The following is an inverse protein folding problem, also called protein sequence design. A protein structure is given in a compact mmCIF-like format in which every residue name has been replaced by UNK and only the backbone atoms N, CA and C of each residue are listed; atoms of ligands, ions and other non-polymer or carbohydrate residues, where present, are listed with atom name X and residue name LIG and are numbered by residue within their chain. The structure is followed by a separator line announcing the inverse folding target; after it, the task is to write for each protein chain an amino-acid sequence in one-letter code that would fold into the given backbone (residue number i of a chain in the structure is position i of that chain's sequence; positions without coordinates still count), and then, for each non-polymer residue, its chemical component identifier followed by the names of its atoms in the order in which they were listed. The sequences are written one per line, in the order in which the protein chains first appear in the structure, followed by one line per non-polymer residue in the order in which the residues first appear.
data_IF_669798359542
#
_entry.id   IF_669798359542
#
_cell.length_a   1.000
_cell.length_b   1.000
_cell.length_c   1.000
_cell.angle_alpha   90.00
_cell.angle_beta   90.00
_cell.angle_gamma   90.00
#
_symmetry.space_group_name_H-M   'P 1'
#
loop_
_entity.id
_entity.type
_entity.pdbx_description
1 polymer ?
#
# COMPACT_ATOMS: atom_id res chain seq x y z
N UNK A 1 46.29 12.56 -20.16
CA UNK A 1 45.20 13.02 -19.76
C UNK A 1 44.01 12.60 -20.00
N UNK A 2 43.58 11.80 -19.25
CA UNK A 2 42.47 10.12 -19.88
C UNK A 2 41.23 10.97 -19.18
N UNK A 3 40.56 11.37 -20.67
CA UNK A 3 38.86 12.00 -20.73
C UNK A 3 37.79 10.81 -20.05
N UNK A 4 37.41 11.07 -18.80
CA UNK A 4 36.23 10.47 -17.89
C UNK A 4 34.95 10.40 -18.83
N UNK A 5 34.92 9.02 -19.18
CA UNK A 5 33.35 8.60 -20.08
C UNK A 5 32.53 8.96 -19.09
N UNK A 6 31.93 9.83 -18.88
CA UNK A 6 30.56 9.57 -18.38
C UNK A 6 29.61 8.93 -18.98
N UNK A 7 29.52 7.78 -19.46
CA UNK A 7 28.32 7.61 -19.70
C UNK A 7 27.14 7.88 -19.04
N UNK A 8 26.19 8.23 -19.36
CA UNK A 8 24.39 8.85 -18.65
C UNK A 8 24.36 7.36 -17.91
N UNK A 9 24.21 7.06 -17.02
CA UNK A 9 23.19 6.15 -16.18
C UNK A 9 22.35 6.38 -16.63
N UNK A 10 21.50 5.41 -17.05
CA UNK A 10 19.90 4.91 -17.46
C UNK A 10 18.89 5.54 -16.51
N UNK A 11 18.38 7.03 -16.26
CA UNK A 11 17.40 7.55 -15.25
C UNK A 11 17.10 5.99 -14.13
N UNK A 12 16.88 5.81 -13.09
CA UNK A 12 16.36 4.38 -12.14
C UNK A 12 14.97 4.81 -12.24
N UNK A 13 14.52 5.41 -12.77
CA UNK A 13 12.90 5.85 -13.14
C UNK A 13 12.47 4.85 -14.25
N UNK A 14 13.32 5.26 -15.73
CA UNK A 14 13.11 5.34 -16.93
C UNK A 14 13.35 3.91 -16.97
N UNK A 15 14.05 3.12 -16.10
CA UNK A 15 14.47 1.86 -15.98
C UNK A 15 13.34 1.30 -15.24
N UNK A 16 12.18 2.01 -14.51
CA UNK A 16 11.11 1.22 -13.45
C UNK A 16 10.07 1.46 -14.33
N UNK A 17 9.86 2.29 -15.40
CA UNK A 17 9.18 2.32 -16.15
C UNK A 17 8.67 1.55 -17.48
N UNK A 18 10.39 0.79 -17.88
CA UNK A 18 10.14 -0.23 -18.84
C UNK A 18 9.98 -1.63 -18.05
N UNK A 19 10.50 -1.65 -17.18
CA UNK A 19 10.36 -2.79 -16.63
C UNK A 19 8.77 -2.78 -16.19
N UNK A 20 7.77 -2.02 -15.34
CA UNK A 20 6.54 -2.27 -15.60
C UNK A 20 5.80 -2.05 -16.88
N UNK A 21 6.21 -1.41 -17.99
CA UNK A 21 5.46 -1.55 -19.50
C UNK A 21 5.22 -3.10 -19.42
N UNK A 22 6.58 -3.22 -19.86
CA UNK A 22 6.96 -4.86 -20.17
C UNK A 22 5.93 -5.61 -19.40
N UNK A 23 6.15 -5.71 -18.31
CA UNK A 23 4.96 -6.93 -17.61
C UNK A 23 3.55 -6.96 -17.60
N UNK A 24 3.43 -5.46 -17.88
CA UNK A 24 1.95 -4.66 -18.18
C UNK A 24 1.85 -5.54 -19.71
N UNK A 25 2.24 -5.31 -20.38
CA UNK A 25 2.21 -6.03 -21.80
C UNK A 25 2.13 -7.66 -21.97
N UNK A 26 2.94 -8.15 -21.57
CA UNK A 26 3.20 -9.76 -20.68
C UNK A 26 1.91 -9.89 -19.96
N UNK A 27 1.26 -9.41 -19.23
CA UNK A 27 -0.51 -9.61 -18.32
C UNK A 27 -1.19 -9.70 -19.36
N UNK A 28 -1.24 -8.49 -20.57
CA UNK A 28 -2.15 -8.38 -21.20
C UNK A 28 -2.21 -9.01 -22.78
N UNK A 29 -0.72 -9.67 -22.89
CA UNK A 29 -1.02 -11.04 -23.86
C UNK A 29 -1.28 -12.17 -22.97
N UNK A 30 -1.20 -12.41 -22.07
CA UNK A 30 -1.69 -13.74 -21.77
C UNK A 30 -2.99 -13.89 -20.72
N UNK A 31 -3.70 -12.83 -20.74
CA UNK A 31 -5.14 -12.42 -20.85
C UNK A 31 -5.29 -12.31 -19.58
N UNK A 32 -4.27 -12.39 -18.26
CA UNK A 32 -4.53 -12.28 -16.88
C UNK A 32 -5.33 -11.11 -16.46
N UNK A 33 -5.71 -11.46 -15.38
CA UNK A 33 -6.44 -10.07 -14.29
C UNK A 33 -6.00 -9.75 -13.33
N UNK A 34 -4.62 -10.64 -13.01
CA UNK A 34 -3.28 -10.18 -12.03
C UNK A 34 -1.92 -9.58 -12.59
N UNK A 35 -2.00 -8.24 -12.14
CA UNK A 35 -0.50 -7.24 -12.60
C UNK A 35 0.35 -7.21 -11.75
N UNK A 36 1.58 -7.97 -11.49
CA UNK A 36 2.65 -7.93 -10.63
C UNK A 36 4.03 -7.09 -10.89
N UNK A 37 4.15 -6.17 -10.12
CA UNK A 37 4.66 -4.67 -10.59
C UNK A 37 5.45 -4.44 -9.29
N UNK A 38 6.00 -6.24 -8.65
CA UNK A 38 6.86 -5.82 -7.97
C UNK A 38 8.20 -5.54 -7.86
N UNK A 39 9.09 -5.38 -7.31
CA UNK A 39 10.39 -4.89 -7.20
C UNK A 39 11.10 -4.07 -8.64
N UNK A 40 10.04 -3.09 -9.10
CA UNK A 40 10.72 -2.40 -10.24
C UNK A 40 11.01 -0.78 -9.68
N UNK A 41 11.70 -1.21 -8.46
CA UNK A 41 12.12 0.73 -7.91
C UNK A 41 11.29 1.57 -8.25
N UNK A 42 10.20 1.93 -8.09
CA UNK A 42 9.29 2.77 -8.61
C UNK A 42 9.26 3.59 -7.13
N UNK A 43 9.55 5.11 -7.57
CA UNK A 43 9.05 6.20 -6.69
C UNK A 43 7.74 6.54 -6.02
N UNK A 44 6.90 6.33 -7.45
CA UNK A 44 5.91 6.67 -7.62
C UNK A 44 5.14 6.06 -8.60
N UNK A 45 3.81 5.50 -9.03
CA UNK A 45 3.08 5.13 -9.97
C UNK A 45 3.53 5.69 -11.02
N UNK A 46 3.76 5.44 -12.52
CA UNK A 46 3.90 6.48 -13.50
C UNK A 46 2.90 6.87 -14.09
N UNK A 47 2.76 8.08 -14.32
CA UNK A 47 1.57 8.49 -15.31
C UNK A 47 1.03 8.28 -16.61
N UNK A 48 2.15 8.19 -16.87
CA UNK A 48 2.58 7.28 -18.30
C UNK A 48 1.63 5.66 -18.44
N UNK A 49 1.95 4.85 -17.05
CA UNK A 49 1.45 4.10 -17.00
C UNK A 49 0.19 3.59 -17.65
N UNK A 50 -0.99 4.80 -16.69
CA UNK A 50 -1.96 4.64 -16.98
C UNK A 50 -2.66 4.68 -18.64
N UNK A 51 -1.81 5.42 -19.52
CA UNK A 51 -2.22 5.66 -20.71
C UNK A 51 -2.36 3.73 -21.32
N UNK A 52 -1.02 2.95 -21.19
CA UNK A 52 -0.96 1.70 -20.98
C UNK A 52 -2.34 0.71 -20.91
N UNK A 53 -2.78 1.16 -19.90
CA UNK A 53 -3.73 0.03 -19.05
C UNK A 53 -5.30 0.76 -19.28
N UNK A 54 -5.15 1.53 -19.76
CA UNK A 54 -6.46 1.75 -20.01
C UNK A 54 -7.45 1.45 -20.84
N UNK A 55 -7.04 0.64 -21.67
CA UNK A 55 -7.66 -0.88 -22.63
C UNK A 55 -7.98 -1.87 -21.92
N UNK A 56 -7.15 -2.16 -20.51
CA UNK A 56 -7.42 -3.52 -19.34
C UNK A 56 -8.19 -3.41 -18.10
N UNK A 57 -7.96 -1.64 -17.59
CA UNK A 57 -7.83 -1.39 -16.32
C UNK A 57 -9.22 -2.20 -15.94
N UNK A 58 -10.37 -2.33 -16.74
CA UNK A 58 -11.72 -3.33 -16.27
C UNK A 58 -11.16 -4.54 -15.67
N UNK A 59 -10.50 -4.80 -16.56
CA UNK A 59 -9.95 -6.31 -16.61
C UNK A 59 -9.09 -6.76 -15.41
N UNK A 60 -8.72 -5.91 -14.78
CA UNK A 60 -7.56 -5.95 -13.48
C UNK A 60 -8.13 -6.09 -12.12
N UNK A 61 -8.33 -6.97 -11.75
CA UNK A 61 -8.92 -7.58 -10.10
C UNK A 61 -7.67 -7.45 -9.15
N UNK A 62 -6.41 -7.79 -9.63
CA UNK A 62 -5.22 -7.89 -8.64
C UNK A 62 -4.09 -6.86 -8.90
N UNK A 63 -3.70 -6.36 -8.33
CA UNK A 63 -2.32 -5.26 -8.61
C UNK A 63 -1.73 -5.58 -7.37
N UNK A 64 -0.03 -5.98 -7.25
CA UNK A 64 0.86 -5.95 -6.76
C UNK A 64 1.76 -5.15 -7.25
N UNK A 65 2.65 -4.33 -6.06
CA UNK A 65 3.45 -2.85 -5.93
C UNK A 65 4.15 -3.31 -4.85
N UNK A 66 4.60 -4.58 -4.66
CA UNK A 66 5.23 -4.82 -3.22
C UNK A 66 6.80 -4.39 -3.56
N UNK A 67 7.28 -4.40 -2.02
CA UNK A 67 8.76 -4.35 -2.80
C UNK A 67 9.33 -3.16 -3.83
N UNK A 68 8.87 -1.71 -3.36
CA UNK A 68 9.15 -0.76 -4.28
C UNK A 68 9.55 0.50 -3.06
N UNK A 69 9.50 1.88 -4.07
CA UNK A 69 10.03 2.99 -2.92
C UNK A 69 8.89 3.60 -2.96
N UNK A 70 7.32 3.47 -3.39
CA UNK A 70 6.49 4.32 -3.50
C UNK A 70 6.19 4.98 -2.20
N UNK A 71 6.02 6.65 -2.32
CA UNK A 71 5.77 7.28 -1.42
C UNK A 71 4.49 7.50 -0.91
N UNK A 72 3.91 7.54 -2.41
CA UNK A 72 2.48 8.15 -2.32
C UNK A 72 1.81 7.46 -3.80
N UNK A 73 0.59 6.97 -3.16
CA UNK A 73 0.14 6.68 -4.76
C UNK A 73 -1.36 7.95 -5.04
N UNK A 74 -1.30 8.21 -6.27
CA UNK A 74 -2.19 9.45 -6.65
C UNK A 74 -4.04 9.03 -6.85
N UNK A 75 -4.98 10.78 -6.18
CA UNK A 75 -6.31 9.37 -6.38
C UNK A 75 -6.67 8.94 -7.55
N UNK A 76 -6.10 9.45 -9.14
CA UNK A 76 -6.18 8.74 -10.30
C UNK A 76 -5.96 7.25 -10.20
N UNK A 77 -5.11 6.74 -9.32
CA UNK A 77 -4.85 5.02 -9.64
C UNK A 77 -6.22 4.22 -9.14
N UNK A 78 -6.91 5.01 -7.61
CA UNK A 78 -8.30 4.36 -7.44
C UNK A 78 -9.61 4.49 -8.51
N UNK A 79 -9.14 5.94 -9.36
CA UNK A 79 -10.17 6.10 -10.47
C UNK A 79 -10.00 5.70 -11.50
N UNK A 80 -8.58 4.53 -11.68
CA UNK A 80 -8.59 4.02 -13.17
C UNK A 80 -8.72 2.60 -12.72
N UNK A 81 -8.59 2.10 -11.05
CA UNK A 81 -8.59 0.56 -10.92
C UNK A 81 -10.08 0.14 -10.65
N UNK A 82 -11.07 0.56 -11.40
CA UNK A 82 -11.94 0.58 -10.42
C UNK A 82 -12.78 -0.63 -9.91
N UNK A 83 -12.32 -1.60 -10.49
CA UNK A 83 -12.65 -2.99 -10.63
C UNK A 83 -11.37 -3.89 -9.85
N UNK A 84 -10.51 -3.23 -8.90
CA UNK A 84 -9.50 -4.05 -7.76
C UNK A 84 -9.97 -4.12 -7.01
N UNK A 85 -9.39 -5.38 -6.86
CA UNK A 85 -10.52 -6.33 -5.75
C UNK A 85 -9.11 -6.70 -4.67
N UNK A 86 -7.50 -6.74 -5.12
CA UNK A 86 -6.51 -7.29 -4.37
C UNK A 86 -5.56 -6.00 -4.70
N UNK A 87 -5.07 -5.27 -3.31
CA UNK A 87 -3.90 -4.35 -3.61
C UNK A 87 -3.05 -4.56 -2.86
N UNK A 88 -1.96 -4.95 -3.24
CA UNK A 88 -0.18 -5.68 -2.45
C UNK A 88 0.37 -4.15 -2.47
N UNK A 89 1.06 -3.38 -1.50
CA UNK A 89 1.74 -2.31 -1.10
C UNK A 89 2.70 -2.68 -0.50
N UNK A 90 3.12 -3.83 0.15
CA UNK A 90 4.02 -4.20 1.26
C UNK A 90 5.23 -3.74 1.24
N UNK A 91 6.11 -3.34 1.99
CA UNK A 91 7.54 -3.01 1.66
C UNK A 91 8.02 -1.81 0.45
N UNK A 92 7.04 -0.74 0.90
CA UNK A 92 7.29 0.44 0.56
C UNK A 92 7.08 1.61 1.22
N UNK A 93 7.24 2.82 1.11
CA UNK A 93 7.63 4.07 2.16
C UNK A 93 6.38 5.03 2.32
N UNK A 94 5.52 4.20 2.08
CA UNK A 94 4.10 4.96 2.25
C UNK A 94 3.71 5.75 3.45
N UNK A 95 3.50 7.45 3.54
CA UNK A 95 3.30 7.76 4.60
C UNK A 95 1.83 8.14 4.86
N UNK A 96 1.05 7.97 3.77
CA UNK A 96 -0.80 8.25 3.89
C UNK A 96 -1.20 7.56 2.42
N UNK A 97 -2.41 7.22 2.15
CA UNK A 97 -3.18 6.54 1.09
C UNK A 97 -4.06 8.09 1.08
N UNK A 98 -4.23 8.22 -0.50
CA UNK A 98 -5.31 9.25 -0.89
C UNK A 98 -6.72 9.03 -0.52
N UNK A 99 -7.37 9.96 -0.40
CA UNK A 99 -8.92 9.73 0.03
C UNK A 99 -9.54 8.91 -0.79
N UNK A 100 -9.27 8.64 -2.24
CA UNK A 100 -10.13 8.47 -3.67
C UNK A 100 -9.85 6.75 -2.91
N UNK A 101 -9.05 6.06 -2.29
CA UNK A 101 -9.08 4.67 -1.61
C UNK A 101 -10.47 4.57 -1.01
N UNK A 102 -11.45 5.93 -0.98
CA UNK A 102 -12.67 5.21 -0.05
C UNK A 102 -13.45 4.78 -1.33
N UNK A 103 -13.27 5.26 -2.83
CA UNK A 103 -14.14 4.99 -3.93
C UNK A 103 -14.39 3.47 -4.54
N UNK A 104 -12.72 3.06 -4.16
CA UNK A 104 -12.12 1.05 -4.44
C UNK A 104 -13.62 0.28 -4.00
N UNK A 105 -14.70 0.29 -4.79
CA UNK A 105 -16.26 -0.40 -3.90
C UNK A 105 -15.71 -2.12 -3.64
N UNK A 106 -14.88 -2.19 -4.97
CA UNK A 106 -14.57 -3.24 -4.88
C UNK A 106 -13.63 -4.22 -4.56
N UNK A 107 -12.54 -3.56 -3.87
CA UNK A 107 -11.60 -3.80 -2.97
C UNK A 107 -12.02 -4.49 -1.59
N UNK A 108 -11.19 -5.87 -2.15
CA UNK A 108 -11.39 -6.79 -0.72
C UNK A 108 -10.49 -6.73 -0.12
N UNK A 109 -9.57 -6.85 -0.91
CA UNK A 109 -7.78 -7.59 0.07
C UNK A 109 -7.32 -6.17 -0.29
N UNK A 110 -6.42 -5.04 1.00
CA UNK A 110 -4.94 -4.38 0.98
C UNK A 110 -3.93 -5.00 2.05
N UNK A 111 -2.76 -5.22 1.09
CA UNK A 111 -1.39 -5.08 2.07
C UNK A 111 -0.91 -4.06 2.34
N UNK A 112 -0.66 -2.97 3.40
CA UNK A 112 -0.15 -1.98 3.23
C UNK A 112 1.05 -1.99 4.46
N UNK A 113 1.61 -3.05 4.96
CA UNK A 113 2.25 -4.00 5.69
C UNK A 113 4.21 -3.40 5.31
N UNK A 114 4.82 -3.07 6.32
CA UNK A 114 5.82 -2.51 5.86
C UNK A 114 6.00 -1.42 5.47
N UNK A 115 5.74 -0.15 5.45
CA UNK A 115 5.22 1.04 4.99
C UNK A 115 5.71 2.11 6.23
N UNK A 116 5.38 3.31 6.12
CA UNK A 116 5.61 4.36 7.18
C UNK A 116 4.65 5.24 7.30
N UNK A 117 3.65 4.41 7.33
CA UNK A 117 1.71 5.04 7.59
C UNK A 117 2.39 5.46 9.25
N UNK A 118 1.61 6.68 9.69
CA UNK A 118 1.61 6.95 11.34
C UNK A 118 0.22 7.33 11.51
N UNK A 119 -0.59 7.42 10.60
CA UNK A 119 -2.20 7.29 11.04
C UNK A 119 -2.45 6.00 10.09
N UNK A 120 -3.73 5.92 10.55
CA UNK A 120 -4.22 5.40 9.82
C UNK A 120 -5.58 5.99 8.85
N UNK A 121 -5.26 5.38 7.35
CA UNK A 121 -6.35 6.34 6.56
C UNK A 121 -7.76 5.56 6.62
N UNK A 122 -8.38 6.36 7.17
CA UNK A 122 -9.82 6.25 7.79
C UNK A 122 -10.81 6.39 6.79
N UNK A 123 -10.35 6.79 5.54
CA UNK A 123 -11.23 6.31 4.09
C UNK A 123 -11.25 5.15 3.61
N UNK A 124 -10.14 3.82 4.16
CA UNK A 124 -10.34 2.54 4.18
C UNK A 124 -11.74 1.75 4.90
N UNK A 125 -12.22 2.82 6.02
CA UNK A 125 -13.42 2.07 6.39
C UNK A 125 -14.38 2.23 5.61
N UNK A 126 -14.99 3.28 4.75
CA UNK A 126 -15.92 3.28 3.81
C UNK A 126 -15.82 2.49 2.48
N UNK A 127 -14.78 1.66 2.40
CA UNK A 127 -14.73 0.37 1.22
C UNK A 127 -15.74 -0.60 1.82
N UNK A 128 -17.07 -0.72 1.21
CA UNK A 128 -18.00 -1.46 2.35
C UNK A 128 -17.53 -3.02 1.83
N UNK A 129 -16.75 -3.18 1.17
CA UNK A 129 -16.21 -4.70 0.29
C UNK A 129 -14.79 -5.22 0.65
N UNK A 130 -14.54 -4.33 1.75
CA UNK A 130 -13.00 -4.65 2.28
C UNK A 130 -13.12 -5.90 3.16
N UNK A 131 -12.40 -6.73 3.28
CA UNK A 131 -12.73 -8.25 4.42
C UNK A 131 -11.54 -7.90 4.72
N UNK A 132 -9.89 -7.72 4.28
CA UNK A 132 -8.26 -7.46 4.92
C UNK A 132 -8.01 -6.98 4.46
N UNK A 133 -7.33 -6.21 5.66
CA UNK A 133 -6.36 -5.52 5.44
C UNK A 133 -5.23 -5.60 6.75
N UNK A 134 -4.09 -5.73 5.66
CA UNK A 134 -2.93 -6.06 6.65
C UNK A 134 -1.97 -4.61 6.61
N UNK A 135 -1.52 -4.50 8.45
CA UNK A 135 -0.72 -2.57 8.59
C UNK A 135 0.18 -3.40 9.62
N UNK A 136 0.78 -4.28 9.06
CA UNK A 136 1.79 -4.71 10.45
C UNK A 136 3.12 -3.78 9.93
N UNK A 137 4.10 -3.41 10.76
CA UNK A 137 5.38 -2.86 10.56
C UNK A 137 5.37 -1.46 9.80
N UNK A 138 4.10 -1.17 10.38
CA UNK A 138 4.17 0.43 10.28
C UNK A 138 4.37 1.74 11.65
N UNK A 139 3.92 2.52 11.40
CA UNK A 139 4.29 3.52 12.62
C UNK A 139 2.51 4.21 12.88
N UNK A 140 1.71 3.69 12.89
CA UNK A 140 0.41 3.59 13.06
C UNK A 140 0.26 3.43 14.93
N UNK A 141 -0.29 4.27 15.76
CA UNK A 141 0.13 4.43 16.92
C UNK A 141 -1.40 4.69 17.37
N UNK A 142 -2.03 3.99 18.58
CA UNK A 142 -3.16 3.58 19.28
C UNK A 142 -3.85 5.00 19.05
N UNK A 143 -3.02 6.15 19.45
CA UNK A 143 -3.35 7.47 19.68
C UNK A 143 -3.51 8.37 18.68
N UNK A 144 -3.50 7.88 16.93
CA UNK A 144 -3.88 8.51 15.98
C UNK A 144 -5.20 7.44 15.21
N UNK A 145 -5.34 6.44 16.13
CA UNK A 145 -6.71 5.78 15.84
C UNK A 145 -7.48 6.58 16.34
N UNK A 146 -7.96 6.92 17.85
CA UNK A 146 -8.97 7.00 18.33
C UNK A 146 -9.81 8.39 18.76
N UNK A 147 -9.87 9.51 17.01
CA UNK A 147 -11.00 10.43 16.91
C UNK A 147 -12.35 9.44 16.95
N UNK A 148 -12.79 9.04 18.33
CA UNK A 148 -14.18 9.16 18.25
C UNK A 148 -15.53 8.36 17.45
N UNK A 149 -14.98 7.80 16.18
CA UNK A 149 -16.12 7.21 15.06
C UNK A 149 -15.86 5.86 14.53
N UNK A 150 -14.60 5.81 14.69
CA UNK A 150 -14.59 3.86 14.27
C UNK A 150 -14.32 3.03 14.92
N UNK A 151 -15.67 2.86 15.45
CA UNK A 151 -15.62 1.75 16.79
C UNK A 151 -14.87 0.85 16.07
N UNK A 152 -14.14 0.65 17.08
CA UNK A 152 -12.76 -0.55 16.84
C UNK A 152 -13.51 -2.13 17.06
N UNK A 153 -14.69 -2.11 17.99
CA UNK A 153 -15.70 -3.64 17.67
C UNK A 153 -16.30 -3.11 15.87
N UNK A 154 -16.45 -2.26 15.42
CA UNK A 154 -17.19 -2.21 13.93
C UNK A 154 -15.67 -2.93 12.93
N UNK A 155 -14.64 -2.58 13.32
CA UNK A 155 -13.36 -3.04 12.17
C UNK A 155 -12.95 -4.46 12.98
N UNK A 156 -13.09 -4.36 14.65
CA UNK A 156 -12.83 -5.87 14.90
C UNK A 156 -14.19 -7.35 14.40
N UNK A 157 -15.13 -6.46 14.11
CA UNK A 157 -16.14 -7.02 13.30
C UNK A 157 -15.88 -7.35 12.26
N UNK A 158 -15.56 -6.33 11.25
CA UNK A 158 -15.93 -6.65 9.70
C UNK A 158 -14.22 -7.14 9.67
N UNK A 159 -12.91 -6.95 10.73
CA UNK A 159 -11.80 -7.24 9.86
C UNK A 159 -11.33 -9.12 10.90
N UNK A 160 -12.80 -9.58 11.45
CA UNK A 160 -12.72 -10.38 12.30
C UNK A 160 -11.12 -11.60 12.24
N UNK A 161 -10.61 -12.05 10.90
CA UNK A 161 -9.96 -13.13 10.45
C UNK A 161 -8.48 -12.34 10.31
N UNK A 162 -8.23 -10.93 10.17
CA UNK A 162 -7.10 -10.26 10.17
C UNK A 162 -6.21 -10.08 11.33
N UNK A 163 -4.87 -10.46 11.37
CA UNK A 163 -4.39 -10.83 13.06
C UNK A 163 -3.90 -9.37 13.57
N UNK A 164 -4.12 -8.39 13.14
CA UNK A 164 -3.22 -7.43 13.24
C UNK A 164 -4.30 -6.30 14.59
N UNK A 165 -4.94 -6.42 14.70
CA UNK A 165 -5.64 -5.06 15.51
C UNK A 165 -5.00 -5.49 17.49
N UNK A 166 -4.76 -6.90 17.31
CA UNK A 166 -4.32 -7.15 18.65
C UNK A 166 -2.72 -6.43 19.13
N UNK A 167 -2.30 -6.01 18.41
CA UNK A 167 -1.04 -5.34 18.88
C UNK A 167 -1.26 -3.78 18.89
N UNK A 168 -1.86 -3.32 18.13
CA UNK A 168 -2.35 -1.87 18.01
C UNK A 168 -2.85 -1.17 19.19
N UNK A 169 -3.27 -1.99 20.26
CA UNK A 169 -3.50 -2.34 21.56
C UNK A 169 -2.76 -2.14 22.66
N UNK A 170 -1.55 -2.77 22.30
CA UNK A 170 -0.36 -3.03 23.27
C UNK A 170 0.25 -1.82 23.57
N UNK A 171 0.04 -0.69 23.11
CA UNK A 171 0.79 0.45 23.18
C UNK A 171 0.80 1.17 24.62
N UNK A 172 0.94 0.67 25.51
CA UNK A 172 1.31 1.38 27.32
C UNK A 172 1.00 0.73 28.26
N UNK A 173 2.10 -0.94 27.87
CA UNK A 173 2.26 -1.88 29.34
C UNK A 173 3.45 -2.45 29.02
N UNK A 174 4.31 -2.12 28.46
CA UNK A 174 5.42 -2.77 28.32
C UNK A 174 6.47 -1.65 28.41
N UNK A 175 6.50 -0.27 29.05
CA UNK A 175 7.78 0.40 29.59
C UNK A 175 7.37 1.19 30.94
N UNK A 176 6.81 0.58 31.31
CA UNK A 176 6.42 1.25 32.91
C UNK A 176 6.46 0.71 34.33
N UNK A 177 6.73 -1.33 33.97
CA UNK A 177 7.22 -2.05 34.96
C UNK A 177 8.58 -2.15 35.49
N UNK A 178 9.11 -1.73 35.03
CA UNK A 178 11.16 -1.81 35.70
C UNK A 178 11.54 -0.60 36.38
N UNK A 179 10.84 -0.03 37.21
CA UNK A 179 11.08 1.18 38.60
C UNK A 179 10.40 0.90 40.03
N UNK A 180 10.07 -0.17 39.86
CA UNK A 180 9.58 -0.21 41.49
C UNK A 180 10.10 -1.60 42.39
N UNK A 181 10.80 -1.82 41.91
CA UNK A 181 11.88 -2.86 43.62
C UNK A 181 13.34 -2.74 43.69
N UNK A 182 13.50 -1.62 44.11
CA UNK A 182 14.54 -1.60 44.82
C UNK A 182 14.28 -0.93 46.38
N UNK A 183 13.51 -1.55 47.30
CA UNK A 183 13.53 -1.49 48.54
C UNK A 183 14.74 -0.76 49.16
N UNK A 184 15.14 0.64 50.13
CA UNK A 184 15.44 0.84 51.06
C UNK A 184 14.47 0.24 52.01
#
# INVERSE_FOLDING_TARGET
METISIRPEPNRMAQAVAKVARRINDTMEEGRDSLDLSDCGLISFPDGVFKMIRSCSENIHKISLADNQIKALSNKFFLTFTQLRELDLQGNVLTTLPDAIGEAQHLQIINISRNNLSVFPERLTDVKSLKQISVEENQITASTWDKRTASLSFMKQKFQNSLDLRRLGRSRRLQCERTVREKY
#
